data_IF_606819733849
#
_entry.id   IF_606819733849
#
_cell.length_a   1.000
_cell.length_b   1.000
_cell.length_c   1.000
_cell.angle_alpha   90.00
_cell.angle_beta   90.00
_cell.angle_gamma   90.00
#
_symmetry.space_group_name_H-M   'P 1'
#
loop_
_entity.id
_entity.type
_entity.pdbx_description
1 polymer ?
#
# COMPACT_ATOMS: atom_id res chain seq x y z
N UNK A 1 42.68 8.34 7.60
CA UNK A 1 41.74 7.44 6.99
C UNK A 1 39.86 7.90 7.42
N UNK A 2 39.57 8.20 6.06
CA UNK A 2 38.44 8.79 6.17
C UNK A 2 37.74 7.71 6.21
N UNK A 3 36.58 7.77 7.47
CA UNK A 3 35.80 6.49 7.95
C UNK A 3 34.48 6.68 6.71
N UNK A 4 33.96 5.45 6.49
CA UNK A 4 33.71 4.99 5.36
C UNK A 4 32.11 5.70 5.97
N UNK A 5 31.78 6.25 6.49
CA UNK A 5 29.70 7.08 7.40
C UNK A 5 29.28 7.07 6.43
N UNK A 6 28.85 7.26 4.97
CA UNK A 6 27.85 7.32 4.05
C UNK A 6 27.39 6.16 3.64
N UNK A 7 27.95 4.67 4.37
CA UNK A 7 26.75 3.43 3.34
C UNK A 7 25.66 4.00 4.86
N UNK A 8 24.33 3.39 4.48
CA UNK A 8 23.19 3.53 5.44
C UNK A 8 23.35 2.28 5.93
N UNK A 9 23.61 2.02 7.39
CA UNK A 9 23.29 0.93 8.02
C UNK A 9 21.82 0.33 8.36
N UNK A 10 21.57 -1.14 7.69
CA UNK A 10 20.60 -1.68 7.39
C UNK A 10 20.35 -2.59 9.17
N UNK A 11 18.96 -2.53 9.46
CA UNK A 11 18.78 -3.42 10.47
C UNK A 11 18.82 -4.81 10.13
N UNK A 12 19.86 -5.33 11.55
CA UNK A 12 19.43 -6.46 11.30
C UNK A 12 18.67 -7.50 12.01
N UNK A 13 17.78 -8.75 11.74
CA UNK A 13 17.99 -9.10 10.32
C UNK A 13 17.51 -8.71 9.00
N UNK A 14 18.60 -8.35 8.12
CA UNK A 14 18.16 -7.84 6.76
C UNK A 14 17.69 -9.35 5.66
N UNK A 15 16.90 -9.49 4.90
CA UNK A 15 16.08 -7.91 5.25
C UNK A 15 14.68 -8.68 6.06
N UNK A 16 14.52 -7.41 6.94
CA UNK A 16 13.21 -7.76 8.12
C UNK A 16 12.21 -7.28 7.48
N UNK A 17 11.34 -8.09 6.59
CA UNK A 17 9.94 -7.70 5.94
C UNK A 17 8.87 -7.51 6.96
N UNK A 18 8.80 -6.58 7.33
CA UNK A 18 7.37 -6.18 7.83
C UNK A 18 6.39 -6.27 7.11
N UNK A 19 4.97 -6.96 7.70
CA UNK A 19 4.20 -7.48 7.21
C UNK A 19 3.24 -6.33 6.68
N UNK A 20 3.23 -5.37 7.51
CA UNK A 20 1.76 -4.15 7.51
C UNK A 20 3.04 -2.93 7.33
N UNK A 21 3.19 -1.94 5.78
CA UNK A 21 3.35 -0.81 5.97
C UNK A 21 2.11 0.55 6.33
N UNK A 22 2.75 1.19 7.50
CA UNK A 22 2.04 2.21 8.45
C UNK A 22 2.43 3.61 7.40
N UNK A 23 1.82 4.46 7.03
CA UNK A 23 1.93 5.55 5.91
C UNK A 23 2.59 6.40 7.31
N UNK A 24 3.30 7.14 6.82
CA UNK A 24 4.11 7.99 7.91
C UNK A 24 3.21 9.84 7.78
N UNK A 25 1.97 9.99 7.12
CA UNK A 25 1.40 11.19 6.90
C UNK A 25 0.10 10.89 7.42
N UNK A 26 -0.73 9.76 6.90
CA UNK A 26 -1.60 9.94 7.43
C UNK A 26 -2.35 8.70 8.41
N UNK A 27 -0.94 7.87 9.17
CA UNK A 27 -1.18 6.79 9.52
C UNK A 27 -1.88 5.66 9.13
N UNK A 28 -2.28 5.86 8.41
CA UNK A 28 -3.08 4.98 7.79
C UNK A 28 -2.08 3.33 7.77
N UNK A 29 -2.95 1.77 7.68
CA UNK A 29 -2.26 0.56 7.51
C UNK A 29 -2.20 0.03 6.12
N UNK A 30 -1.63 -0.51 6.01
CA UNK A 30 -1.56 -1.05 4.67
C UNK A 30 -0.78 -2.21 4.71
N UNK A 31 -1.67 -3.79 4.30
CA UNK A 31 -1.00 -5.12 4.00
C UNK A 31 0.40 -5.25 3.55
N UNK A 32 1.17 -5.97 3.15
CA UNK A 32 2.13 -5.54 2.31
C UNK A 32 2.29 -7.18 1.56
N UNK A 33 1.58 -8.24 1.91
CA UNK A 33 1.33 -9.55 1.59
C UNK A 33 0.14 -9.49 0.55
N UNK A 34 0.64 -10.10 -0.28
CA UNK A 34 -0.23 -10.23 -2.02
C UNK A 34 -1.82 -10.21 -1.48
N UNK A 35 -1.62 -11.72 -0.70
CA UNK A 35 -3.65 -12.25 -0.78
C UNK A 35 -4.01 -11.00 0.41
N UNK A 36 -3.43 -10.93 1.62
CA UNK A 36 -3.82 -9.99 2.38
C UNK A 36 -4.57 -8.36 1.97
N UNK A 37 -3.16 -8.08 1.11
CA UNK A 37 -3.54 -6.53 0.80
C UNK A 37 -4.61 -6.81 -0.52
N UNK A 38 -5.01 -7.82 -0.89
CA UNK A 38 -5.83 -7.81 -2.14
C UNK A 38 -7.23 -7.51 -0.91
N UNK A 39 -7.25 -8.91 -0.37
CA UNK A 39 -8.37 -9.22 0.59
C UNK A 39 -9.08 -7.67 1.34
N UNK A 40 -7.84 -7.45 1.80
CA UNK A 40 -7.71 -5.76 2.72
C UNK A 40 -8.58 -5.05 1.92
N UNK A 41 -7.97 -4.99 0.68
CA UNK A 41 -8.70 -3.61 -0.41
C UNK A 41 -9.82 -3.82 -0.94
N UNK A 42 -10.08 -5.31 -1.11
CA UNK A 42 -11.85 -5.75 -1.31
C UNK A 42 -12.86 -5.27 -0.34
N UNK A 43 -12.34 -5.52 1.14
CA UNK A 43 -13.26 -4.97 2.14
C UNK A 43 -13.24 -3.51 2.22
N UNK A 44 -11.90 -2.92 1.81
CA UNK A 44 -12.48 -1.53 1.47
C UNK A 44 -13.32 -0.90 1.03
N UNK A 45 -12.73 -1.00 -0.29
CA UNK A 45 -13.85 -0.69 -1.44
C UNK A 45 -15.21 -0.86 -1.22
N UNK A 46 -15.56 -2.28 -0.55
CA UNK A 46 -16.84 -2.66 -0.73
C UNK A 46 -17.52 -1.95 0.63
N UNK A 47 -16.64 -1.25 2.01
CA UNK A 47 -17.47 -0.66 2.67
C UNK A 47 -17.10 0.72 2.22
N UNK A 48 -16.60 1.25 1.41
CA UNK A 48 -16.82 2.81 0.26
C UNK A 48 -17.61 2.72 -0.38
N UNK A 49 -18.34 1.62 -1.07
CA UNK A 49 -19.25 1.46 -2.29
C UNK A 49 -20.08 2.16 -1.88
N UNK A 50 -20.77 2.70 -0.07
CA UNK A 50 -22.11 2.58 -0.11
C UNK A 50 -21.66 3.84 1.10
N UNK A 51 -20.64 4.27 1.47
CA UNK A 51 -20.18 5.47 2.73
C UNK A 51 -19.57 6.73 2.31
N UNK A 52 -20.40 8.22 1.65
CA UNK A 52 -19.79 8.96 0.93
C UNK A 52 -18.61 9.87 2.12
N UNK A 53 -18.45 9.48 3.68
CA UNK A 53 -17.95 10.15 4.45
C UNK A 53 -16.38 9.40 4.05
N UNK A 54 -16.38 7.61 4.30
CA UNK A 54 -15.30 7.20 3.78
C UNK A 54 -14.76 7.27 2.31
N UNK A 55 -15.66 8.07 1.25
CA UNK A 55 -15.26 8.07 0.35
C UNK A 55 -14.10 9.36 -0.14
N UNK A 56 -15.00 10.13 0.83
CA UNK A 56 -14.40 11.51 0.99
C UNK A 56 -13.18 11.75 1.77
N UNK A 57 -12.95 10.59 2.95
CA UNK A 57 -11.54 10.38 4.04
C UNK A 57 -10.38 9.88 3.03
N UNK A 58 -11.09 9.02 2.21
CA UNK A 58 -10.07 7.77 1.32
C UNK A 58 -9.72 9.00 0.43
N UNK A 59 -10.29 9.71 -0.73
CA UNK A 59 -9.80 10.75 -1.30
C UNK A 59 -8.90 11.95 -0.68
N UNK A 60 -9.21 12.27 0.61
CA UNK A 60 -8.09 13.42 1.02
C UNK A 60 -7.26 12.61 1.91
N UNK A 61 -7.61 11.09 2.27
CA UNK A 61 -5.56 10.45 2.74
C UNK A 61 -5.17 10.10 1.45
N UNK A 62 -5.03 10.45 -0.06
CA UNK A 62 -4.89 9.86 -1.02
C UNK A 62 -4.16 11.41 -1.46
N UNK A 63 -5.20 12.42 -1.41
CA UNK A 63 -4.50 13.66 -1.98
C UNK A 63 -3.30 14.45 -0.92
N UNK A 64 -3.14 13.99 0.34
CA UNK A 64 -2.30 13.63 1.72
C UNK A 64 -1.49 13.12 1.15
N UNK A 65 -1.53 11.97 0.97
CA UNK A 65 0.03 10.98 0.81
C UNK A 65 0.02 10.23 -1.06
N UNK A 66 0.25 10.69 -1.53
CA UNK A 66 0.68 9.73 -2.90
C UNK A 66 1.20 8.78 -2.69
N UNK A 67 2.26 8.17 -1.58
CA UNK A 67 2.29 6.68 -1.10
C UNK A 67 1.54 5.94 -0.26
N UNK A 68 0.36 6.42 0.22
CA UNK A 68 -0.95 5.68 0.51
C UNK A 68 -1.86 5.18 -0.63
N UNK A 69 -1.86 6.30 -1.66
CA UNK A 69 -2.82 5.63 -2.68
C UNK A 69 -1.82 4.50 -3.69
N UNK A 70 -0.20 4.65 -4.07
CA UNK A 70 0.39 3.77 -4.18
C UNK A 70 -0.02 2.05 -3.77
N UNK A 71 0.52 2.01 -2.63
CA UNK A 71 0.16 1.25 -1.75
C UNK A 71 -0.89 0.28 -1.89
N UNK A 72 -2.00 1.07 -1.86
CA UNK A 72 -3.50 0.95 -1.42
C UNK A 72 -4.42 0.99 -2.51
N UNK A 73 -3.98 1.23 -3.92
CA UNK A 73 -4.94 1.18 -5.10
C UNK A 73 -3.85 1.32 -6.62
N UNK A 74 -2.21 1.49 -6.42
CA UNK A 74 -1.65 0.92 -7.82
C UNK A 74 -1.07 -0.23 -7.70
N UNK A 75 -1.31 -1.09 -6.85
CA UNK A 75 -1.08 -2.68 -7.03
C UNK A 75 -2.07 -3.46 -7.62
N UNK A 76 -1.98 -3.05 -9.01
CA UNK A 76 -2.68 -4.08 -9.78
C UNK A 76 -2.33 -5.34 -10.15
N UNK A 77 -2.94 -6.53 -9.53
CA UNK A 77 -2.01 -7.86 -9.72
C UNK A 77 -2.94 -8.56 -11.46
N UNK A 78 -2.10 -8.37 -12.13
CA UNK A 78 -2.31 -9.32 -13.84
C UNK A 78 -2.30 -10.55 -13.38
N UNK A 79 -3.35 -11.18 -13.65
CA UNK A 79 -3.52 -12.41 -13.63
C UNK A 79 -3.80 -13.36 -14.70
N UNK A 80 -4.11 -12.76 -15.77
CA UNK A 80 -4.46 -13.35 -16.70
C UNK A 80 -5.11 -12.03 -18.02
N UNK A 81 -3.95 -12.13 -19.07
CA UNK A 81 -4.85 -11.71 -19.85
C UNK A 81 -6.02 -12.10 -20.67
N UNK A 82 -7.34 -11.33 -21.10
CA UNK A 82 -8.49 -11.62 -21.15
C UNK A 82 -8.80 -11.34 -22.82
N UNK A 83 -8.76 -12.31 -23.44
CA UNK A 83 -8.85 -12.09 -25.04
C UNK A 83 -10.30 -11.79 -24.75
N UNK A 84 -11.03 -10.60 -25.45
CA UNK A 84 -11.98 -9.91 -25.69
C UNK A 84 -12.81 -10.41 -26.45
N UNK A 85 -12.24 -11.05 -27.84
CA UNK A 85 -12.68 -11.58 -29.40
C UNK A 85 -13.41 -13.06 -29.20
N UNK A 86 -14.11 -13.36 -28.14
CA UNK A 86 -14.89 -14.74 -28.84
C UNK A 86 -16.54 -14.83 -27.88
#
# INVERSE_FOLDING_TARGET
MITDTLKPQLATPFPNIQRYWKCPKTGLIVPKFEQENIEWRANLLHRAENDDILQNDLLAACKESLLFWINAFAWTYHQFDVDTET
#
